data_IF_109111919215
#
_entry.id   IF_109111919215
#
_cell.length_a   1.000
_cell.length_b   1.000
_cell.length_c   1.000
_cell.angle_alpha   90.00
_cell.angle_beta   90.00
_cell.angle_gamma   90.00
#
_symmetry.space_group_name_H-M   'P 1'
#
loop_
_entity.id
_entity.type
_entity.pdbx_description
1 polymer ?
#
# COMPACT_ATOMS: atom_id res chain seq x y z
N UNK A 1 1.99 6.76 -31.42
CA UNK A 1 2.61 5.53 -30.46
C UNK A 1 1.92 5.17 -29.21
N UNK A 2 0.96 4.04 -29.72
CA UNK A 2 0.64 4.08 -28.57
C UNK A 2 1.44 3.25 -27.81
N UNK A 3 1.91 3.49 -26.19
CA UNK A 3 2.65 3.11 -25.17
C UNK A 3 1.79 2.04 -24.84
N UNK A 4 1.79 0.31 -25.29
CA UNK A 4 1.10 -0.50 -24.20
C UNK A 4 1.44 -0.63 -23.13
N UNK A 5 0.91 0.10 -21.88
CA UNK A 5 1.21 0.04 -21.01
C UNK A 5 0.80 -1.20 -20.36
N UNK A 6 2.10 -2.14 -19.86
CA UNK A 6 1.64 -3.39 -19.23
C UNK A 6 1.31 -3.31 -18.30
N UNK A 7 -0.45 -3.84 -17.72
CA UNK A 7 -0.78 -3.93 -16.55
C UNK A 7 0.67 -4.75 -15.75
N UNK A 8 0.81 -4.43 -14.38
CA UNK A 8 0.99 -5.09 -13.17
C UNK A 8 0.03 -6.04 -12.68
N UNK A 9 0.52 -7.46 -12.67
CA UNK A 9 -0.57 -8.12 -12.33
C UNK A 9 -0.26 -8.42 -10.98
N UNK A 10 -1.83 -8.28 -10.07
CA UNK A 10 -2.30 -9.01 -8.74
C UNK A 10 -0.92 -9.61 -8.58
N UNK A 11 -0.98 -11.01 -8.86
CA UNK A 11 -0.55 -12.23 -8.34
C UNK A 11 0.94 -11.95 -8.02
N UNK A 12 2.09 -10.79 -9.12
CA UNK A 12 3.12 -10.66 -9.09
C UNK A 12 3.69 -9.97 -7.61
N UNK A 13 2.59 -8.84 -7.82
CA UNK A 13 2.80 -8.20 -6.59
C UNK A 13 2.62 -8.88 -4.71
N UNK A 14 1.48 -9.71 -5.02
CA UNK A 14 1.13 -10.39 -3.79
C UNK A 14 2.21 -11.71 -3.83
N UNK A 15 2.73 -12.80 -4.45
CA UNK A 15 3.89 -13.14 -4.17
C UNK A 15 5.08 -12.31 -3.72
N UNK A 16 5.35 -11.08 -4.42
CA UNK A 16 6.92 -10.45 -4.02
C UNK A 16 6.50 -9.59 -2.39
N UNK A 17 5.09 -9.28 -1.92
CA UNK A 17 4.65 -8.84 -0.87
C UNK A 17 5.05 -10.10 0.39
N UNK A 18 4.63 -11.38 -0.18
CA UNK A 18 5.02 -12.47 0.88
C UNK A 18 6.25 -13.20 0.90
N UNK A 19 6.89 -12.52 -0.46
CA UNK A 19 8.48 -12.48 -0.16
C UNK A 19 9.37 -11.59 0.96
N UNK A 20 8.58 -10.69 0.91
CA UNK A 20 9.61 -9.41 1.46
C UNK A 20 9.34 -9.49 2.70
N UNK A 21 7.65 -10.20 3.02
CA UNK A 21 6.91 -10.42 4.53
C UNK A 21 8.03 -11.12 5.42
N UNK A 22 8.25 -12.42 4.64
CA UNK A 22 9.46 -13.61 4.87
C UNK A 22 10.71 -12.75 5.10
N UNK A 23 11.34 -11.52 4.85
CA UNK A 23 12.57 -11.68 4.80
C UNK A 23 12.22 -10.02 5.93
N UNK A 24 11.55 -9.69 6.36
CA UNK A 24 11.18 -9.07 7.30
C UNK A 24 10.94 -10.00 8.75
N UNK A 25 11.80 -10.12 9.75
CA UNK A 25 12.09 -11.07 10.36
C UNK A 25 11.20 -10.26 11.96
N UNK A 26 10.11 -9.71 11.89
CA UNK A 26 9.14 -9.08 12.45
C UNK A 26 7.71 -9.30 12.38
N UNK A 27 7.11 -9.99 13.48
CA UNK A 27 5.37 -10.52 13.33
C UNK A 27 4.62 -9.36 12.65
N UNK A 28 3.60 -9.68 12.19
CA UNK A 28 2.79 -8.86 11.70
C UNK A 28 1.81 -8.72 12.40
N UNK A 29 0.81 -7.58 12.90
CA UNK A 29 -0.27 -7.57 13.34
C UNK A 29 -1.22 -6.47 13.28
N UNK A 30 -2.47 -6.84 13.89
CA UNK A 30 -3.15 -5.71 13.58
C UNK A 30 -3.91 -5.09 15.30
N UNK A 31 -4.17 -4.10 15.82
CA UNK A 31 -4.61 -3.71 17.19
C UNK A 31 -6.05 -3.28 16.92
N UNK A 32 -7.02 -3.96 17.32
CA UNK A 32 -8.65 -3.62 17.71
C UNK A 32 -8.53 -2.50 18.34
N UNK A 33 -8.78 -1.37 17.73
CA UNK A 33 -8.78 -0.10 18.57
C UNK A 33 -9.68 -0.07 19.69
N UNK A 34 -10.45 -0.74 20.14
CA UNK A 34 -11.91 -0.61 20.89
C UNK A 34 -11.42 -0.91 21.85
N UNK A 35 -10.60 -2.48 22.07
CA UNK A 35 -10.63 -3.54 22.89
C UNK A 35 -8.71 -3.14 23.32
N UNK A 36 -7.86 -2.88 22.38
CA UNK A 36 -6.23 -2.64 22.44
C UNK A 36 -5.98 -4.10 22.29
N UNK A 37 -6.88 -5.07 22.12
CA UNK A 37 -6.29 -6.78 21.63
C UNK A 37 -5.22 -6.30 19.94
N UNK A 38 -4.26 -7.13 19.67
CA UNK A 38 -3.41 -7.33 18.99
C UNK A 38 -3.56 -9.06 17.96
N UNK A 39 -4.06 -8.94 17.09
CA UNK A 39 -3.88 -10.01 16.26
C UNK A 39 -2.79 -10.72 15.68
N UNK A 40 -2.26 -11.37 15.44
CA UNK A 40 -1.34 -12.18 14.39
C UNK A 40 -1.74 -12.20 13.29
N UNK A 41 -1.34 -11.56 12.37
CA UNK A 41 -2.01 -12.45 10.50
C UNK A 41 -0.77 -12.78 10.14
N UNK A 42 -1.36 -13.52 9.07
CA UNK A 42 -0.64 -14.48 8.54
C UNK A 42 0.60 -14.13 7.47
N UNK A 43 1.13 -14.21 6.70
CA UNK A 43 1.43 -13.90 5.64
C UNK A 43 1.20 -14.16 4.34
N UNK A 44 0.16 -14.96 4.14
CA UNK A 44 -0.67 -15.35 3.04
C UNK A 44 -1.83 -14.02 3.06
N UNK A 45 -2.50 -13.94 4.34
CA UNK A 45 -3.95 -13.13 4.42
C UNK A 45 -3.27 -11.77 3.88
N UNK A 46 -1.84 -11.28 4.09
CA UNK A 46 -1.89 -10.71 3.93
C UNK A 46 -1.38 -9.88 2.56
N UNK A 47 -0.83 -10.90 1.89
CA UNK A 47 -0.67 -10.93 0.69
C UNK A 47 -1.62 -10.98 -0.66
N UNK A 48 -2.74 -11.25 0.02
CA UNK A 48 -4.32 -12.02 -0.68
C UNK A 48 -4.99 -10.54 -0.82
N UNK A 49 -5.21 -10.91 -2.13
CA UNK A 49 -5.89 -9.64 -3.25
C UNK A 49 -7.26 -9.28 -2.81
N UNK A 50 -8.11 -10.21 -1.45
CA UNK A 50 -9.04 -10.06 -1.05
C UNK A 50 -8.81 -10.02 0.74
N UNK A 51 -7.83 -9.90 1.13
CA UNK A 51 -7.02 -9.58 2.46
C UNK A 51 -6.72 -8.12 2.54
N UNK A 52 -4.76 -7.82 3.20
CA UNK A 52 -4.62 -6.90 3.50
C UNK A 52 -3.61 -6.17 2.13
N UNK A 53 -3.77 -6.82 1.23
CA UNK A 53 -3.18 -6.45 -0.05
C UNK A 53 -3.54 -5.16 -0.72
N UNK A 54 -5.04 -5.05 -0.64
CA UNK A 54 -5.86 -3.34 -1.10
C UNK A 54 -5.08 -2.41 -0.07
N UNK A 55 -4.73 -2.39 0.99
CA UNK A 55 -4.85 -0.80 1.62
C UNK A 55 -3.01 -1.32 1.71
N UNK A 56 -2.15 -2.29 1.36
CA UNK A 56 -0.82 -2.00 1.67
C UNK A 56 -0.66 -1.17 -0.13
N UNK A 57 -0.92 -1.43 -1.10
CA UNK A 57 -1.22 -1.09 -2.59
C UNK A 57 -1.33 0.42 -2.46
N UNK A 58 -2.85 0.27 -1.74
CA UNK A 58 -3.24 1.75 -2.03
C UNK A 58 -1.93 3.26 -1.07
N UNK A 59 -1.99 2.54 0.05
CA UNK A 59 -0.44 2.96 0.97
C UNK A 59 0.25 3.56 0.20
N UNK A 60 0.91 2.40 -0.90
CA UNK A 60 1.71 2.60 -1.39
C UNK A 60 1.55 3.46 -2.81
N UNK A 61 0.62 3.76 -3.53
CA UNK A 61 -0.19 4.41 -4.13
C UNK A 61 0.26 5.94 -3.88
N UNK A 62 0.04 5.99 -2.76
CA UNK A 62 -0.05 7.25 -1.68
C UNK A 62 1.22 8.03 -1.92
N UNK A 63 2.18 6.88 -1.60
CA UNK A 63 3.64 7.21 -1.66
C UNK A 63 3.97 8.46 -2.89
N UNK A 64 3.69 6.95 -4.11
CA UNK A 64 4.19 7.49 -5.46
C UNK A 64 3.07 8.45 -6.00
N UNK A 65 1.97 8.69 -5.21
CA UNK A 65 0.87 10.18 -5.67
C UNK A 65 1.82 11.70 -5.15
N UNK A 66 2.42 11.38 -4.01
CA UNK A 66 2.64 12.49 -2.90
C UNK A 66 3.93 12.76 -4.27
N UNK A 67 5.08 12.04 -4.62
CA UNK A 67 5.82 12.49 -5.50
C UNK A 67 5.90 12.78 -6.98
N UNK A 68 4.73 12.23 -7.69
CA UNK A 68 4.41 12.43 -8.74
C UNK A 68 3.07 13.28 -9.39
N UNK A 69 2.48 13.33 -8.35
CA UNK A 69 1.13 13.84 -8.81
C UNK A 69 0.20 12.91 -9.39
N UNK A 70 0.93 11.60 -9.66
CA UNK A 70 -0.21 10.38 -10.79
C UNK A 70 -0.06 8.99 -9.91
N UNK A 71 -1.05 8.39 -9.84
CA UNK A 71 -1.07 6.90 -9.12
C UNK A 71 -1.42 6.10 -10.08
N UNK A 72 -1.30 4.59 -9.20
CA UNK A 72 -1.06 3.33 -10.08
C UNK A 72 -2.32 2.97 -10.77
N UNK A 73 -3.39 3.77 -10.36
CA UNK A 73 -4.62 3.07 -11.65
C UNK A 73 -5.39 2.43 -10.81
N UNK A 74 -5.38 1.70 -9.74
CA UNK A 74 -5.82 0.77 -8.96
C UNK A 74 -7.46 0.82 -9.52
N UNK A 75 -8.07 -0.71 -9.27
CA UNK A 75 -9.34 -1.37 -9.33
C UNK A 75 -9.77 -2.14 -7.81
N UNK A 76 -10.33 -1.51 -6.91
CA UNK A 76 -10.30 -1.83 -5.79
C UNK A 76 -11.99 -1.49 -5.39
N UNK A 77 -12.16 -2.83 -5.21
CA UNK A 77 -13.88 -3.31 -5.25
C UNK A 77 -14.36 -3.67 -4.22
N UNK A 78 -15.40 -3.40 -3.70
CA UNK A 78 -16.53 -4.08 -2.58
C UNK A 78 -16.54 -5.89 -2.43
N UNK A 79 -15.79 -6.17 -1.74
CA UNK A 79 -16.64 -7.87 -1.54
C UNK A 79 -16.50 -7.79 0.16
N UNK A 80 -17.94 -8.23 0.11
CA UNK A 80 -18.58 -8.82 1.29
C UNK A 80 -17.74 -10.04 2.19
N UNK A 81 -16.98 -10.87 1.15
CA UNK A 81 -16.47 -11.74 2.03
C UNK A 81 -15.15 -11.47 2.11
N UNK A 82 -14.23 -10.43 1.90
CA UNK A 82 -13.01 -10.09 1.99
C UNK A 82 -12.95 -9.66 3.10
N UNK A 83 -11.86 -9.90 3.86
CA UNK A 83 -11.31 -9.33 5.00
C UNK A 83 -11.25 -7.86 6.17
N UNK A 84 -11.13 -7.11 4.56
CA UNK A 84 -11.30 -5.77 4.70
C UNK A 84 -12.92 -4.82 3.87
N UNK A 85 -13.48 -5.92 3.53
CA UNK A 85 -14.55 -5.60 2.50
C UNK A 85 -14.46 -5.41 1.41
N UNK A 86 -13.24 -5.35 0.73
CA UNK A 86 -13.00 -5.03 -0.53
C UNK A 86 -11.72 -5.87 -0.75
N UNK A 87 -11.76 -6.06 -2.41
CA UNK A 87 -10.64 -6.88 -3.13
C UNK A 87 -9.86 -5.87 -4.08
N UNK A 88 -8.67 -5.87 -4.62
CA UNK A 88 -7.85 -5.80 -5.23
C UNK A 88 -7.86 -6.70 -6.76
N UNK A 89 -8.67 -6.06 -7.88
CA UNK A 89 -8.74 -6.76 -9.24
C UNK A 89 -7.62 -6.29 -10.43
N UNK A 90 -7.26 -5.38 -10.32
CA UNK A 90 -5.87 -4.43 -11.35
C UNK A 90 -5.38 -3.69 -10.55
N UNK A 91 -4.20 -3.57 -11.16
CA UNK A 91 -2.84 -2.45 -11.22
C UNK A 91 -2.46 -2.21 -12.46
N UNK A 92 -3.03 -0.74 -12.90
CA UNK A 92 -2.44 -0.30 -14.41
C UNK A 92 -1.10 0.82 -14.43
N UNK A 93 -0.24 0.64 -13.16
CA UNK A 93 0.51 1.29 -13.08
C UNK A 93 1.68 0.88 -13.87
N UNK A 94 2.49 1.72 -15.27
CA UNK A 94 3.35 1.43 -15.92
C UNK A 94 4.61 1.10 -15.75
N UNK A 95 5.06 0.47 -14.32
CA UNK A 95 6.24 -0.22 -13.89
C UNK A 95 5.57 -1.01 -12.49
N UNK A 96 6.13 -2.22 -12.67
CA UNK A 96 6.10 -3.35 -11.44
C UNK A 96 7.20 -2.71 -10.48
N UNK A 97 8.52 -2.13 -11.05
CA UNK A 97 9.48 -2.07 -10.14
C UNK A 97 8.91 -0.63 -9.14
N UNK A 98 8.03 0.67 -10.13
CA UNK A 98 7.85 1.70 -9.18
C UNK A 98 6.78 0.82 -7.78
N UNK A 99 5.73 -0.04 -8.32
CA UNK A 99 4.63 -0.50 -7.37
C UNK A 99 5.44 -1.15 -5.92
N UNK A 100 6.35 -1.33 -6.48
CA UNK A 100 7.54 -2.45 -5.38
C UNK A 100 8.46 -1.50 -4.62
N UNK A 101 8.96 -1.14 -5.65
CA UNK A 101 9.98 -0.13 -4.47
C UNK A 101 8.93 1.16 -3.69
N UNK A 102 8.17 1.46 -3.87
CA UNK A 102 6.84 2.10 -3.13
C UNK A 102 6.51 1.13 -1.83
N UNK A 103 5.99 -0.14 -2.10
CA UNK A 103 5.56 -1.21 -1.08
C UNK A 103 7.05 -1.74 -0.37
N UNK A 104 8.14 -1.19 -0.65
CA UNK A 104 9.62 -2.00 0.10
C UNK A 104 9.59 -0.20 1.20
N UNK A 105 9.79 0.62 0.50
CA UNK A 105 9.66 2.12 1.48
C UNK A 105 8.66 2.20 2.47
N UNK A 106 7.59 1.64 2.24
CA UNK A 106 6.49 1.87 3.34
C UNK A 106 6.43 0.64 4.25
N UNK A 107 7.53 -0.92 4.07
CA UNK A 107 7.25 -1.65 4.98
C UNK A 107 9.00 -1.46 5.67
N UNK A 108 9.64 -0.37 5.56
CA UNK A 108 11.02 -0.09 5.95
C UNK A 108 10.18 1.17 6.76
N UNK A 109 9.19 2.09 6.58
CA UNK A 109 8.87 2.75 7.23
C UNK A 109 8.11 2.31 8.46
N UNK A 110 7.46 1.58 8.53
CA UNK A 110 6.74 0.34 9.07
C UNK A 110 7.81 -0.16 10.34
N UNK A 111 8.93 -0.71 9.78
CA UNK A 111 9.49 -1.64 10.52
C UNK A 111 10.82 -0.80 11.55
N UNK A 112 10.63 0.38 11.10
CA UNK A 112 11.04 1.62 11.96
C UNK A 112 10.43 1.87 12.77
N UNK A 113 9.56 1.58 13.49
CA UNK A 113 8.57 2.15 14.24
C UNK A 113 8.25 0.82 15.63
N UNK A 114 9.20 0.14 15.31
CA UNK A 114 8.84 -0.85 16.58
C UNK A 114 9.06 -2.53 16.36
N UNK A 115 9.37 -3.18 17.34
CA UNK A 115 9.16 -4.71 17.16
C UNK A 115 8.45 -5.71 16.35
N UNK A 116 7.36 -5.01 16.08
CA UNK A 116 6.37 -5.58 15.17
C UNK A 116 5.95 -4.81 14.29
N UNK A 117 4.84 -4.70 13.03
CA UNK A 117 4.39 -4.43 11.69
C UNK A 117 3.24 -4.36 12.26
N UNK A 118 2.59 -3.15 12.41
CA UNK A 118 1.34 -2.95 13.15
C UNK A 118 0.84 -2.54 11.40
N UNK A 119 -0.10 -3.38 10.78
CA UNK A 119 -0.87 -2.65 9.67
C UNK A 119 -2.15 -1.44 9.79
N UNK A 120 -2.61 -1.24 10.93
CA UNK A 120 -2.95 -0.07 11.94
C UNK A 120 -2.16 1.53 11.30
N UNK A 121 -0.94 1.10 11.57
CA UNK A 121 -0.23 2.33 11.32
C UNK A 121 -0.31 2.92 9.85
N UNK A 122 -0.49 1.80 8.41
CA UNK A 122 -0.47 2.43 7.27
C UNK A 122 -1.86 3.31 7.14
N UNK A 123 -2.86 3.46 7.96
CA UNK A 123 -3.86 4.57 7.85
C UNK A 123 -2.65 5.84 8.59
N UNK A 124 -1.68 5.74 9.12
CA UNK A 124 -1.50 6.91 9.83
C UNK A 124 -0.19 7.53 8.65
N UNK A 125 0.34 6.29 7.97
CA UNK A 125 1.44 6.82 7.16
C UNK A 125 0.55 7.53 5.90
N UNK A 126 -0.92 6.62 5.43
CA UNK A 126 -1.56 7.57 4.11
C UNK A 126 -1.39 9.08 5.36
N UNK A 127 -2.14 9.30 6.57
CA UNK A 127 -2.79 10.56 6.79
C UNK A 127 -1.30 11.66 6.87
N UNK A 128 -0.19 11.02 7.42
CA UNK A 128 0.87 12.13 7.72
C UNK A 128 0.93 12.19 5.93
N UNK A 129 1.54 11.29 5.13
CA UNK A 129 1.80 11.63 3.75
C UNK A 129 0.82 12.66 2.92
N UNK A 130 -0.80 12.77 3.40
CA UNK A 130 -1.70 13.71 2.92
C UNK A 130 -1.49 14.79 3.47
N UNK A 131 -0.96 14.87 4.92
CA UNK A 131 -0.95 16.68 5.27
C UNK A 131 0.57 17.00 5.37
N UNK A 132 1.24 16.39 4.32
CA UNK A 132 2.44 17.15 3.86
C UNK A 132 1.98 17.74 2.21
N UNK A 133 1.32 16.72 1.89
CA UNK A 133 0.33 17.61 0.91
C UNK A 133 0.04 19.09 0.62
N UNK A 134 -1.07 18.97 1.82
CA UNK A 134 -1.97 20.24 2.48
C UNK A 134 -0.93 21.78 2.47
N UNK A 135 0.27 21.26 3.17
CA UNK A 135 1.63 22.12 3.33
C UNK A 135 2.10 22.73 2.44
N UNK A 136 1.97 22.33 1.12
CA UNK A 136 2.84 22.68 -0.09
C UNK A 136 2.25 23.41 -0.32
N UNK A 137 2.65 24.59 -0.55
CA UNK A 137 2.08 25.73 -1.18
C UNK A 137 1.81 25.90 -2.67
N UNK A 138 0.75 25.81 -3.13
CA UNK A 138 0.13 25.99 -4.89
C UNK A 138 1.59 27.09 -5.13
N UNK A 139 2.72 27.05 -5.66
CA UNK A 139 3.30 27.73 -6.59
C UNK A 139 3.68 27.22 -7.59
N UNK A 140 3.42 26.93 -8.67
CA UNK A 140 2.53 28.40 -9.84
C UNK A 140 1.98 27.90 -10.71
N UNK A 141 0.48 27.65 -10.54
CA UNK A 141 -0.21 27.86 -12.07
C UNK A 141 -0.30 29.61 -12.30
N UNK A 142 0.47 30.05 -13.15
CA UNK A 142 0.41 31.09 -13.80
C UNK A 142 1.76 31.26 -14.78
N UNK A 143 2.55 31.07 -15.31
CA UNK A 143 2.93 31.11 -16.55
C UNK A 143 2.62 31.16 -18.00
N UNK A 144 2.25 32.81 -18.13
CA UNK A 144 1.52 33.37 -19.52
C UNK A 144 1.15 32.76 -20.82
#
# INVERSE_FOLDING_TARGET
MSISFSAVRVDDVAQSVMSLLSELEQPVIVVDRSTGQEAAISHEEIARADGYLPVIVVAAEALWFDLTGTGFGLDVRENPEATLGYTLNSIRAGSWSVVMLCIIDLFEALALQGETLCLNDLVELWGNARSRLQTVPVVLQEAS
#
